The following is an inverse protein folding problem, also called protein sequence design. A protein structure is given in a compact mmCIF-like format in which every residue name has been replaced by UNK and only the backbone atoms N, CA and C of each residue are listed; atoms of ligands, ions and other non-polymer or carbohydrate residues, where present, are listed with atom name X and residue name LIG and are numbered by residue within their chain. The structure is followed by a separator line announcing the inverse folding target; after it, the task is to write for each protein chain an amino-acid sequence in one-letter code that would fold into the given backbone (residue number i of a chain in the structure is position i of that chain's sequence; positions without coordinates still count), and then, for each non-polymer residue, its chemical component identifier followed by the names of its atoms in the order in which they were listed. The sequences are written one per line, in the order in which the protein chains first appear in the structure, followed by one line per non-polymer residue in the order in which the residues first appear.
data_IF_620898495703
#
_entry.id   IF_620898495703
#
_cell.length_a   1.000
_cell.length_b   1.000
_cell.length_c   1.000
_cell.angle_alpha   90.00
_cell.angle_beta   90.00
_cell.angle_gamma   90.00
#
_symmetry.space_group_name_H-M   'P 1'
#
loop_
_entity.id
_entity.type
_entity.pdbx_description
1 polymer ?
#
# COMPACT_ATOMS: atom_id res chain seq x y z
N UNK A 1 14.04 -5.67 -0.17
CA UNK A 1 14.34 -4.72 -1.16
C UNK A 1 13.61 -3.15 0.68
N UNK A 2 14.32 -2.19 0.02
CA UNK A 2 14.11 -0.95 0.81
C UNK A 2 13.92 0.46 -0.28
N UNK A 3 12.49 1.14 -0.37
CA UNK A 3 12.56 2.24 -1.26
C UNK A 3 12.21 3.34 -0.25
N UNK A 4 12.01 4.27 -0.75
CA UNK A 4 11.57 6.08 0.30
C UNK A 4 11.81 6.85 -0.59
N UNK A 5 11.01 8.00 -0.33
CA UNK A 5 10.69 9.28 -0.69
C UNK A 5 10.04 9.98 0.07
N UNK A 6 10.03 11.18 -0.77
CA UNK A 6 8.71 11.98 -0.35
C UNK A 6 8.19 12.49 -1.77
N UNK A 7 6.86 12.79 -1.96
CA UNK A 7 5.66 13.43 -2.10
C UNK A 7 4.77 14.40 -2.02
N UNK A 8 5.57 15.15 -2.23
CA UNK A 8 4.66 16.62 -1.37
C UNK A 8 4.90 17.00 0.04
N UNK A 9 3.87 16.84 1.07
CA UNK A 9 3.84 16.56 2.14
C UNK A 9 3.62 15.18 2.97
N UNK A 10 4.22 14.25 1.89
CA UNK A 10 4.19 12.83 2.13
C UNK A 10 5.14 12.43 2.24
N UNK A 11 5.94 11.86 3.43
CA UNK A 11 7.04 11.13 3.41
C UNK A 11 6.85 9.32 3.33
N UNK A 12 6.98 8.65 2.49
CA UNK A 12 7.07 7.06 2.44
C UNK A 12 8.48 6.47 2.42
N UNK A 13 8.40 5.04 3.01
CA UNK A 13 8.70 4.14 2.29
C UNK A 13 8.41 2.68 2.63
N UNK A 14 9.10 1.92 1.53
CA UNK A 14 8.79 0.63 1.77
C UNK A 14 9.40 -0.55 1.64
N UNK A 15 9.48 -1.49 2.38
CA UNK A 15 10.42 -2.87 2.71
C UNK A 15 9.54 -3.92 2.95
N UNK A 16 10.38 -4.60 2.01
CA UNK A 16 9.61 -5.99 1.58
C UNK A 16 10.99 -6.80 1.62
N UNK A 17 10.88 -8.73 1.65
CA UNK A 17 10.87 -9.39 1.79
C UNK A 17 10.83 -10.59 0.89
N UNK A 18 11.65 -11.32 -0.13
CA UNK A 18 11.00 -12.30 -0.30
C UNK A 18 10.78 -13.63 0.38
N UNK A 19 9.79 -14.61 0.36
CA UNK A 19 9.52 -15.48 0.98
C UNK A 19 10.65 -16.58 0.89
N UNK A 20 10.89 -17.13 2.30
CA UNK A 20 12.50 -18.02 2.50
C UNK A 20 12.08 -19.10 1.18
N UNK A 21 13.60 -18.79 0.31
CA UNK A 21 14.05 -20.10 -0.45
C UNK A 21 13.30 -19.38 -2.24
N UNK A 22 13.19 -18.19 -1.89
CA UNK A 22 12.97 -17.48 -3.44
C UNK A 22 13.72 -16.36 -3.59
N UNK A 23 14.33 -16.40 -4.67
CA UNK A 23 15.18 -14.93 -4.99
C UNK A 23 14.17 -13.49 -4.94
N UNK A 24 13.07 -13.28 -5.62
CA UNK A 24 12.00 -12.97 -6.14
C UNK A 24 11.04 -12.79 -5.32
N UNK A 25 10.69 -11.27 -4.37
CA UNK A 25 9.59 -10.97 -3.56
C UNK A 25 8.18 -10.99 -4.86
N UNK A 26 7.11 -11.59 -4.84
CA UNK A 26 5.94 -11.41 -5.45
C UNK A 26 5.18 -9.99 -4.85
N UNK A 27 5.21 -9.43 -4.14
CA UNK A 27 5.19 -8.35 -3.66
C UNK A 27 5.68 -7.05 -4.29
N UNK A 28 5.30 -6.37 -4.48
CA UNK A 28 5.44 -4.60 -5.31
C UNK A 28 4.79 -3.56 -4.62
N UNK A 29 5.70 -2.72 -4.21
CA UNK A 29 5.31 -1.00 -3.61
C UNK A 29 4.59 -0.34 -4.77
N UNK A 30 3.84 0.33 -4.82
CA UNK A 30 4.05 1.84 -5.66
C UNK A 30 3.87 3.03 -5.10
N UNK A 31 4.81 3.99 -5.58
CA UNK A 31 4.36 5.35 -4.52
C UNK A 31 4.63 6.57 -5.91
N UNK A 32 4.21 7.08 -6.28
CA UNK A 32 3.80 8.34 -7.12
C UNK A 32 3.31 9.39 -7.00
N UNK A 33 4.08 10.62 -7.26
CA UNK A 33 3.16 12.19 -7.40
C UNK A 33 2.00 12.11 -8.58
N UNK A 34 1.24 12.47 -8.56
CA UNK A 34 0.10 12.93 -9.17
C UNK A 34 -0.50 14.23 -8.72
N UNK A 35 0.01 15.01 -10.19
CA UNK A 35 -0.33 16.35 -10.81
C UNK A 35 0.65 17.46 -9.55
N UNK A 36 1.40 17.10 -8.72
CA UNK A 36 1.76 18.18 -7.68
C UNK A 36 1.15 18.07 -6.79
N UNK A 37 -0.34 17.86 -6.75
CA UNK A 37 -1.28 17.86 -5.70
C UNK A 37 -1.69 16.33 -5.07
N UNK A 38 -1.57 15.61 -5.31
CA UNK A 38 -1.88 13.89 -5.10
C UNK A 38 -0.88 13.11 -5.03
N UNK A 39 -0.96 12.47 -4.25
CA UNK A 39 0.16 11.12 -4.21
C UNK A 39 -0.77 9.79 -4.39
N UNK A 40 -0.65 8.67 -4.75
CA UNK A 40 -0.82 7.70 -5.20
C UNK A 40 -0.22 6.88 -4.29
N UNK A 41 -0.11 5.90 -3.79
CA UNK A 41 0.51 4.90 -3.26
C UNK A 41 0.32 3.63 -2.57
N UNK A 42 0.56 1.88 -2.27
CA UNK A 42 0.04 0.71 -2.77
C UNK A 42 0.48 -0.10 -2.42
N UNK A 43 0.07 -1.49 -2.61
CA UNK A 43 0.68 -3.06 -2.74
C UNK A 43 -0.01 -3.42 -3.42
N UNK A 44 0.53 -4.21 -4.10
CA UNK A 44 0.11 -5.41 -5.09
C UNK A 44 0.80 -6.51 -4.54
N UNK A 45 0.37 -7.88 -3.86
CA UNK A 45 0.58 -8.53 -3.78
C UNK A 45 0.31 -9.65 -5.26
N UNK A 46 1.50 -10.13 -5.60
CA UNK A 46 1.27 -11.02 -6.72
C UNK A 46 1.11 -12.46 -6.27
N UNK A 47 0.04 -13.28 -7.55
CA UNK A 47 -0.58 -14.62 -6.13
C UNK A 47 0.77 -15.36 -6.18
N UNK A 48 0.69 -16.29 -4.69
CA UNK A 48 1.88 -17.47 -5.17
C UNK A 48 3.30 -15.95 -4.30
N UNK A 49 3.95 -16.80 -5.18
CA UNK A 49 5.46 -16.84 -4.86
C UNK A 49 6.45 -16.80 -5.82
N UNK A 50 7.66 -16.05 -5.87
CA UNK A 50 8.70 -16.02 -6.76
C UNK A 50 8.24 -14.94 -8.02
N UNK A 51 9.22 -15.38 -9.30
CA UNK A 51 8.93 -14.44 -10.86
C UNK A 51 7.98 -14.39 -11.16
N UNK A 52 7.12 -15.54 -11.14
CA UNK A 52 5.35 -15.08 -11.98
C UNK A 52 4.72 -14.62 -11.12
N UNK A 53 4.66 -14.00 -9.39
CA UNK A 53 4.01 -13.32 -8.81
C UNK A 53 4.56 -12.33 -9.11
N UNK A 54 5.85 -11.59 -8.84
CA UNK A 54 6.40 -10.53 -9.22
C UNK A 54 6.63 -9.97 -10.63
N UNK A 55 5.82 -10.86 -11.65
CA UNK A 55 5.84 -10.44 -12.82
C UNK A 55 4.60 -9.99 -12.91
N UNK A 56 3.33 -10.69 -12.04
CA UNK A 56 2.11 -9.93 -12.10
C UNK A 56 1.32 -8.62 -11.48
N UNK A 57 2.50 -8.28 -10.25
CA UNK A 57 2.85 -7.63 -9.09
C UNK A 57 2.86 -5.88 -9.91
N UNK A 58 4.50 -6.54 -10.90
CA UNK A 58 5.17 -5.38 -11.35
C UNK A 58 4.50 -5.16 -12.78
N UNK A 59 3.18 -5.72 -13.58
CA UNK A 59 2.26 -5.27 -14.47
C UNK A 59 1.84 -4.50 -13.76
N UNK A 60 1.07 -4.61 -12.77
CA UNK A 60 -0.05 -4.11 -12.57
C UNK A 60 0.92 -2.18 -11.99
N UNK A 61 1.72 -2.33 -11.26
CA UNK A 61 2.92 -1.00 -11.07
C UNK A 61 2.97 -0.12 -12.26
N UNK A 62 3.26 -0.95 -13.18
CA UNK A 62 3.70 -0.74 -14.63
C UNK A 62 2.62 0.62 -15.10
N UNK A 63 0.90 -0.27 -15.22
CA UNK A 63 0.08 0.36 -15.12
C UNK A 63 -0.48 1.51 -14.72
N UNK A 64 -0.51 1.44 -13.15
CA UNK A 64 -0.30 3.00 -12.32
C UNK A 64 0.54 3.72 -12.68
N UNK A 65 1.32 3.60 -12.58
CA UNK A 65 2.31 4.72 -12.88
C UNK A 65 2.09 5.36 -14.32
N UNK A 66 1.64 4.70 -15.24
CA UNK A 66 1.50 5.40 -16.50
C UNK A 66 -0.25 6.18 -16.43
N UNK A 67 -1.03 5.68 -15.50
CA UNK A 67 -2.15 6.19 -15.20
C UNK A 67 -3.19 6.91 -14.43
N UNK A 68 -1.45 6.97 -13.28
CA UNK A 68 -1.46 7.19 -12.44
C UNK A 68 -2.60 8.63 -11.86
N UNK A 69 -3.00 9.35 -12.43
CA UNK A 69 -4.21 10.54 -12.63
C UNK A 69 -5.62 10.16 -12.63
N UNK A 70 -5.90 8.95 -13.11
CA UNK A 70 -6.99 8.11 -13.42
C UNK A 70 -7.42 8.22 -11.84
N UNK A 71 -8.97 7.92 -11.80
CA UNK A 71 -10.08 7.67 -10.23
C UNK A 71 -9.32 6.24 -10.04
N UNK A 72 -9.37 6.16 -8.85
CA UNK A 72 -8.71 4.85 -8.53
C UNK A 72 -9.81 3.57 -8.99
N UNK A 73 -10.93 3.67 -9.09
CA UNK A 73 -11.90 2.48 -9.63
C UNK A 73 -11.40 2.17 -11.09
N UNK A 74 -10.81 3.58 -11.94
CA UNK A 74 -10.49 3.20 -12.91
C UNK A 74 -9.18 2.29 -13.26
N UNK A 75 -8.07 2.63 -12.06
CA UNK A 75 -7.19 2.07 -12.17
C UNK A 75 -7.22 0.73 -11.51
N UNK A 76 -7.98 0.13 -10.81
CA UNK A 76 -8.26 -1.30 -10.45
C UNK A 76 -8.55 -1.91 -11.80
N UNK A 77 -10.13 -1.50 -12.60
CA UNK A 77 -10.28 -2.07 -13.75
C UNK A 77 -8.72 -1.79 -14.74
N UNK A 78 -8.38 -0.77 -14.93
CA UNK A 78 -7.01 -0.78 -15.99
C UNK A 78 -6.04 -2.39 -15.40
N UNK A 79 -5.82 -2.27 -14.05
CA UNK A 79 -4.88 -3.38 -13.47
C UNK A 79 -5.61 -4.90 -13.79
N UNK A 80 -6.72 -4.74 -13.53
CA UNK A 80 -7.34 -5.90 -13.89
C UNK A 80 -7.58 -6.16 -15.11
N UNK A 81 -7.59 -5.39 -16.22
CA UNK A 81 -7.47 -5.97 -17.72
C UNK A 81 -5.84 -6.68 -18.29
N UNK A 82 -5.03 -5.55 -17.61
CA UNK A 82 -3.49 -6.01 -18.15
C UNK A 82 -3.51 -7.15 -17.28
N UNK A 83 -3.49 -7.56 -16.24
CA UNK A 83 -3.25 -8.58 -15.50
C UNK A 83 -4.08 -9.98 -15.77
N UNK A 84 -4.57 -9.96 -16.81
CA UNK A 84 -5.51 -10.80 -17.32
C UNK A 84 -4.86 -12.15 -17.76
N UNK A 85 -4.43 -13.12 -17.63
CA UNK A 85 -3.48 -14.46 -17.77
C UNK A 85 -2.30 -14.16 -17.15
N UNK A 86 -2.04 -13.25 -15.89
CA UNK A 86 -1.06 -13.51 -15.52
C UNK A 86 -1.37 -14.69 -14.18
N UNK A 87 -0.93 -14.57 -12.70
CA UNK A 87 -1.26 -15.07 -11.54
C UNK A 87 -2.14 -14.17 -10.87
N UNK A 88 -2.33 -12.93 -11.85
CA UNK A 88 -3.25 -11.81 -10.76
C UNK A 88 -2.51 -11.61 -9.85
N UNK A 89 -3.00 -10.72 -9.16
CA UNK A 89 -2.94 -9.79 -7.79
C UNK A 89 -3.94 -9.82 -6.59
N UNK A 90 -4.00 -10.04 -5.07
CA UNK A 90 -4.14 -9.03 -4.52
C UNK A 90 -3.95 -7.63 -4.57
N UNK A 91 -4.52 -6.38 -4.10
CA UNK A 91 -4.12 -4.67 -4.25
C UNK A 91 -5.00 -4.15 -3.11
N UNK A 92 -4.19 -3.17 -2.50
CA UNK A 92 -4.80 -1.87 -2.31
C UNK A 92 -3.93 -0.97 -2.50
N UNK A 93 -4.25 -0.09 -3.43
CA UNK A 93 -4.46 1.10 -3.75
C UNK A 93 -5.21 2.48 -2.64
N UNK A 94 -4.09 3.48 -2.37
CA UNK A 94 -4.70 4.96 -1.61
C UNK A 94 -4.41 5.94 -2.50
N UNK A 95 -5.12 7.22 -2.88
CA UNK A 95 -4.93 8.11 -3.02
C UNK A 95 -4.50 9.58 -1.96
N UNK A 96 -4.14 9.91 -2.10
CA UNK A 96 -3.91 11.04 -0.50
C UNK A 96 -4.17 12.37 -2.14
N UNK A 97 -4.73 13.28 -1.79
CA UNK A 97 -5.12 14.44 -2.11
C UNK A 97 -4.68 15.60 -1.29
N UNK A 98 -3.62 16.38 -1.63
CA UNK A 98 -3.32 17.91 -0.72
C UNK A 98 -3.79 18.79 -1.16
N UNK A 99 -4.21 20.10 -0.62
CA UNK A 99 -4.27 21.47 -1.56
C UNK A 99 -5.95 21.95 -0.32
N UNK A 100 -6.12 21.40 0.59
CA UNK A 100 -7.31 21.94 0.89
C UNK A 100 -8.05 21.61 2.55
N UNK A 101 -8.83 20.02 1.91
CA UNK A 101 -9.23 19.40 3.33
C UNK A 101 -8.22 17.99 2.80
N UNK A 102 -7.20 17.74 3.35
CA UNK A 102 -6.08 16.53 2.92
C UNK A 102 -7.23 15.09 3.47
N UNK A 103 -7.18 14.76 2.06
CA UNK A 103 -8.36 13.61 2.23
C UNK A 103 -7.80 12.15 1.42
N UNK A 104 -7.87 11.46 2.28
CA UNK A 104 -7.30 9.83 1.54
C UNK A 104 -8.40 9.12 1.25
N UNK A 105 -8.38 8.60 -0.28
CA UNK A 105 -9.10 7.45 -0.92
C UNK A 105 -8.44 6.42 -0.72
N UNK A 106 -9.05 4.94 -0.59
CA UNK A 106 -8.59 3.85 -0.94
C UNK A 106 -9.59 2.96 -1.55
N UNK A 107 -9.08 2.02 -2.06
CA UNK A 107 -9.91 0.71 -2.61
C UNK A 107 -8.53 -0.64 -2.42
N UNK A 108 -8.94 -1.49 -1.76
CA UNK A 108 -8.65 -2.82 -1.57
C UNK A 108 -9.62 -4.12 -1.81
N UNK A 109 -9.12 -4.80 -2.71
CA UNK A 109 -9.42 -6.04 -3.39
C UNK A 109 -8.06 -7.19 -2.97
N UNK A 110 -8.89 -8.32 -2.04
CA UNK A 110 -8.31 -9.36 -1.58
C UNK A 110 -7.37 -8.99 -0.35
N UNK A 111 -6.71 -9.18 0.37
CA UNK A 111 -6.00 -9.53 1.58
C UNK A 111 -4.68 -8.48 1.42
N UNK A 112 -4.55 -7.38 0.75
CA UNK A 112 -3.46 -6.27 1.11
C UNK A 112 -3.89 -5.38 2.26
N UNK A 113 -3.79 -5.37 3.72
CA UNK A 113 -3.84 -4.30 4.67
C UNK A 113 -3.89 -3.12 4.24
N UNK A 114 -4.65 -1.78 4.66
CA UNK A 114 -4.08 -0.93 4.86
C UNK A 114 -4.65 -0.10 5.72
N UNK A 115 -4.40 0.56 6.89
CA UNK A 115 -4.48 1.36 8.38
C UNK A 115 -4.07 2.50 8.25
N UNK A 116 -4.58 3.53 8.56
CA UNK A 116 -4.89 5.20 8.60
C UNK A 116 -4.42 4.79 10.40
N UNK A 117 -3.42 5.56 10.72
CA UNK A 117 -3.14 5.47 12.51
C UNK A 117 -2.32 7.01 12.66
N UNK A 118 -2.70 7.21 14.35
CA UNK A 118 -2.08 8.69 14.71
C UNK A 118 -1.22 7.75 15.76
N UNK A 119 -0.43 8.85 16.33
CA UNK A 119 0.03 8.76 17.87
C UNK A 119 -1.46 8.87 18.62
N UNK A 120 -1.39 8.48 20.00
CA UNK A 120 -2.40 8.33 20.59
C UNK A 120 -1.51 8.27 22.56
N UNK A 121 -2.14 8.89 23.23
CA UNK A 121 -1.40 8.68 24.35
C UNK A 121 -1.13 7.79 25.19
N UNK A 122 -1.77 6.78 24.27
CA UNK A 122 -2.13 5.56 25.51
C UNK A 122 -1.74 4.51 24.33
N UNK A 123 -0.91 4.88 23.28
CA UNK A 123 -0.18 4.14 22.12
C UNK A 123 -0.50 4.65 20.53
N UNK A 124 -1.07 3.59 19.74
CA UNK A 124 -1.24 3.42 18.56
C UNK A 124 -3.06 3.56 18.54
N UNK A 125 -3.31 4.80 17.68
CA UNK A 125 -4.78 4.40 17.82
C UNK A 125 -5.25 3.99 16.09
N UNK A 126 -5.71 3.08 15.51
CA UNK A 126 -6.59 2.86 14.77
C UNK A 126 -7.28 3.71 14.00
N UNK A 127 -7.30 5.01 13.59
CA UNK A 127 -8.15 5.81 13.28
C UNK A 127 -9.17 5.59 12.04
N UNK A 128 -8.84 4.05 10.95
CA UNK A 128 -9.58 3.80 10.06
C UNK A 128 -8.70 2.70 9.06
N UNK A 129 -9.50 1.80 8.86
CA UNK A 129 -8.93 0.83 7.88
C UNK A 129 -9.81 0.60 6.96
N UNK A 130 -8.90 0.07 6.04
CA UNK A 130 -9.25 0.13 4.31
C UNK A 130 -10.32 -1.47 4.41
N UNK A 131 -11.59 -1.30 3.70
CA UNK A 131 -12.24 -2.26 3.60
C UNK A 131 -12.18 -3.45 2.36
N UNK A 132 -11.50 -4.10 2.74
CA UNK A 132 -11.01 -5.38 1.90
C UNK A 132 -12.39 -6.12 0.88
N UNK A 133 -12.54 -6.00 -0.40
CA UNK A 133 -13.44 -6.53 -1.04
C UNK A 133 -12.87 -7.73 -1.75
N UNK A 134 -13.72 -8.91 -1.58
CA UNK A 134 -12.81 -10.26 -2.34
C UNK A 134 -13.30 -10.46 -3.49
N UNK A 135 -11.74 -10.62 -4.09
CA UNK A 135 -11.40 -10.54 -5.30
C UNK A 135 -9.81 -11.25 -5.86
N UNK A 136 -9.70 -11.18 -6.94
CA UNK A 136 -8.48 -11.20 -7.69
C UNK A 136 -8.49 -10.51 -8.86
N UNK A 137 -7.34 -9.42 -8.57
CA UNK A 137 -7.35 -8.50 -9.69
C UNK A 137 -6.89 -9.32 -11.00
N UNK A 138 -7.28 -9.54 -12.35
CA UNK A 138 -6.49 -10.42 -13.28
C UNK A 138 -7.39 -11.50 -13.29
N UNK A 139 -8.37 -11.17 -12.34
CA UNK A 139 -9.32 -13.15 -12.65
C UNK A 139 -11.13 -12.78 -12.36
N UNK A 140 -11.07 -12.22 -11.10
CA UNK A 140 -12.33 -11.99 -10.52
C UNK A 140 -12.78 -10.51 -9.64
N UNK A 141 -13.20 -9.30 -10.37
CA UNK A 141 -13.51 -8.11 -9.22
C UNK A 141 -15.00 -8.54 -8.89
N UNK A 142 -15.03 -7.69 -7.55
CA UNK A 142 -16.16 -7.40 -7.27
C UNK A 142 -16.96 -6.88 -7.75
N UNK A 143 -18.69 -6.86 -7.98
CA UNK A 143 -19.52 -6.11 -9.00
C UNK A 143 -19.61 -4.81 -8.74
N UNK A 144 -19.26 -4.30 -7.56
CA UNK A 144 -18.81 -2.73 -7.25
C UNK A 144 -17.62 -2.20 -6.41
N UNK A 145 -16.97 -1.67 -6.83
CA UNK A 145 -15.98 -1.37 -6.16
C UNK A 145 -16.21 0.42 -6.51
N UNK A 146 -16.08 0.73 -4.92
CA UNK A 146 -16.22 2.33 -4.63
C UNK A 146 -15.47 2.65 -3.40
N UNK A 147 -14.09 3.77 -3.52
CA UNK A 147 -13.74 4.10 -2.49
C UNK A 147 -13.94 4.62 -1.27
N UNK A 148 -13.53 4.24 -0.02
CA UNK A 148 -13.95 4.53 1.05
C UNK A 148 -13.21 5.42 1.28
N UNK A 149 -13.52 6.60 1.65
CA UNK A 149 -13.22 8.32 1.99
C UNK A 149 -13.11 8.77 3.33
N UNK A 150 -11.57 8.79 4.04
CA UNK A 150 -11.41 9.56 4.89
C UNK A 150 -10.82 10.96 5.02
N UNK A 151 -10.31 11.50 6.24
CA UNK A 151 -9.67 12.87 6.27
C UNK A 151 -8.76 12.12 6.96
N UNK A 152 -7.32 12.20 5.83
CA UNK A 152 -5.86 12.79 7.00
C UNK A 152 -5.75 13.69 7.39
N UNK A 153 -4.86 13.72 8.48
CA UNK A 153 -4.28 14.74 9.40
C UNK A 153 -2.64 15.07 8.97
N UNK A 154 -2.18 16.14 9.26
CA UNK A 154 -0.23 15.96 9.58
C UNK A 154 -0.73 14.81 10.54
N UNK A 155 1.13 14.31 10.77
CA UNK A 155 1.15 13.20 11.55
C UNK A 155 0.61 12.18 11.37
N UNK A 156 -0.57 11.85 10.89
CA UNK A 156 -1.17 10.72 10.42
C UNK A 156 0.25 9.57 9.70
N UNK A 157 -0.09 8.33 9.66
CA UNK A 157 0.56 7.15 9.34
C UNK A 157 -0.59 5.99 8.48
N UNK A 158 -0.38 6.17 7.47
CA UNK A 158 -0.86 5.15 6.44
C UNK A 158 0.00 4.03 6.80
N UNK A 159 -0.14 2.93 7.09
CA UNK A 159 0.46 1.44 6.83
C UNK A 159 -0.08 0.94 5.68
N UNK A 160 0.14 0.37 4.82
CA UNK A 160 -0.18 -0.40 4.32
C UNK A 160 0.54 -2.44 4.16
N UNK A 161 0.20 -3.02 4.37
CA UNK A 161 0.97 -4.63 4.64
C UNK A 161 0.34 -5.75 4.06
N UNK A 162 1.23 -6.43 2.75
CA UNK A 162 0.59 -7.42 2.47
C UNK A 162 0.15 -8.54 3.85
N UNK A 163 -0.36 -9.60 2.96
CA UNK A 163 -0.51 -10.65 4.31
C UNK A 163 0.49 -11.65 4.60
N UNK A 164 1.74 -11.36 4.21
CA UNK A 164 3.17 -11.81 4.31
C UNK A 164 3.11 -11.01 5.94
N UNK A 165 2.45 -10.28 6.47
CA UNK A 165 2.76 -9.30 7.31
C UNK A 165 1.80 -9.81 8.41
N UNK A 166 2.62 -10.08 10.47
CA UNK A 166 1.18 -9.98 10.95
C UNK A 166 0.62 -9.09 11.35
N UNK A 167 -1.07 -9.59 12.21
CA UNK A 167 -1.60 -8.50 12.11
C UNK A 167 -1.52 -7.49 12.97
N UNK A 168 -0.61 -7.86 14.13
CA UNK A 168 -0.59 -7.16 15.27
C UNK A 168 0.76 -6.03 15.32
N UNK A 169 1.30 -5.95 13.77
CA UNK A 169 2.47 -5.18 13.38
C UNK A 169 2.18 -4.00 13.99
N UNK A 170 1.05 -3.36 13.92
CA UNK A 170 0.85 -1.48 14.34
C UNK A 170 0.86 -1.64 16.15
N UNK A 171 1.22 -2.64 16.69
CA UNK A 171 1.19 -2.31 18.28
C UNK A 171 2.64 -1.73 18.88
N UNK A 172 3.97 -1.98 17.50
CA UNK A 172 5.41 -1.56 17.81
C UNK A 172 5.79 -0.34 17.16
N UNK A 173 4.62 0.34 16.40
CA UNK A 173 5.19 1.33 15.61
C UNK A 173 5.53 2.39 16.52
N UNK A 174 6.74 2.57 16.34
CA UNK A 174 7.45 4.47 17.03
C UNK A 174 7.08 5.40 16.08
N UNK A 175 6.10 6.28 16.34
CA UNK A 175 5.92 7.44 15.74
C UNK A 175 6.85 8.33 15.28
N UNK A 176 7.92 8.66 16.64
CA UNK A 176 9.07 9.22 16.80
C UNK A 176 9.85 8.69 15.31
N UNK A 177 10.11 7.76 14.86
CA UNK A 177 11.01 7.27 13.59
C UNK A 177 9.96 7.81 12.55
N UNK A 178 11.42 7.92 11.29
CA UNK A 178 11.09 8.20 10.07
C UNK A 178 10.51 6.85 9.50
N UNK A 179 9.98 6.90 8.42
CA UNK A 179 9.11 6.39 8.03
C UNK A 179 9.99 4.85 7.47
N UNK A 180 11.06 4.75 6.93
CA UNK A 180 11.98 4.01 6.44
C UNK A 180 12.37 3.11 8.09
N UNK A 181 12.20 3.53 8.76
CA UNK A 181 12.78 3.13 10.03
C UNK A 181 11.28 2.05 10.48
N UNK A 182 10.12 2.92 10.45
CA UNK A 182 9.09 1.70 10.73
C UNK A 182 8.94 0.94 9.89
N UNK A 183 8.98 0.98 8.31
CA UNK A 183 9.06 -0.01 7.42
C UNK A 183 9.64 -1.16 7.95
N UNK A 184 11.29 -0.89 7.77
CA UNK A 184 12.14 -2.03 8.49
C UNK A 184 11.81 -2.97 9.57
N UNK A 185 11.41 -2.08 10.30
CA UNK A 185 10.97 -2.62 12.21
C UNK A 185 9.78 -3.36 11.58
N UNK A 186 9.24 -3.30 11.03
CA UNK A 186 7.43 -4.04 10.87
C UNK A 186 8.11 -4.67 10.04
N UNK A 187 8.59 -4.75 9.08
CA UNK A 187 8.86 -6.23 8.29
C UNK A 187 9.92 -6.91 8.95
N UNK A 188 10.87 -6.50 10.00
CA UNK A 188 12.20 -7.36 10.48
C UNK A 188 11.29 -8.43 11.93
N UNK A 189 10.47 -7.69 12.15
CA UNK A 189 9.74 -8.31 13.43
C UNK A 189 8.29 -8.78 13.01
N UNK A 190 7.66 -8.74 12.14
CA UNK A 190 6.07 -9.31 11.54
C UNK A 190 6.14 -9.89 10.38
N UNK A 191 7.69 -10.19 9.69
CA UNK A 191 7.27 -11.21 8.83
C UNK A 191 7.01 -12.58 8.55
N UNK A 192 6.08 -13.14 8.17
CA UNK A 192 5.92 -14.41 8.60
C UNK A 192 6.72 -15.20 7.55
N UNK A 193 7.07 -16.38 8.00
CA UNK A 193 8.45 -17.22 7.15
C UNK A 193 7.41 -18.14 5.98
N UNK A 194 6.45 -17.96 6.26
CA UNK A 194 5.87 -18.78 5.35
C UNK A 194 5.73 -18.04 3.67
N UNK A 195 5.68 -16.56 3.23
CA UNK A 195 5.50 -15.79 2.36
C UNK A 195 6.34 -14.86 2.02
N UNK A 196 6.05 -14.18 0.90
CA UNK A 196 6.49 -13.07 0.54
C UNK A 196 6.18 -11.95 1.66
N UNK A 197 6.84 -10.61 2.13
CA UNK A 197 6.53 -9.87 2.96
C UNK A 197 6.67 -8.26 2.57
N UNK A 198 6.07 -7.27 2.23
CA UNK A 198 5.99 -6.08 2.43
C UNK A 198 5.17 -5.61 2.97
N UNK A 199 6.03 -4.47 3.00
CA UNK A 199 5.25 -3.21 4.58
C UNK A 199 5.36 -1.80 3.17
N UNK A 200 4.72 -0.93 3.33
CA UNK A 200 4.75 0.36 3.19
C UNK A 200 4.26 1.28 3.79
N UNK A 201 4.56 2.56 4.33
CA UNK A 201 4.80 3.18 5.73
C UNK A 201 4.58 4.78 4.86
N UNK A 202 3.59 5.42 4.84
CA UNK A 202 3.86 6.89 4.53
C UNK A 202 2.91 8.05 5.27
N UNK A 203 3.82 9.08 5.80
CA UNK A 203 3.44 9.44 7.06
C UNK A 203 3.14 11.11 6.10
N UNK A 204 2.21 11.95 6.74
CA UNK A 204 1.61 13.01 6.31
C UNK A 204 2.69 14.14 7.11
N UNK A 205 3.80 14.82 6.58
CA UNK A 205 4.27 15.57 7.48
C UNK A 205 3.50 17.29 7.34
N UNK A 206 2.34 17.15 6.63
CA UNK A 206 1.96 19.18 6.52
C UNK A 206 2.51 19.71 5.74
N UNK A 207 2.04 20.10 4.85
CA UNK A 207 2.70 21.37 4.39
C UNK A 207 3.39 22.41 5.15
N UNK A 208 4.52 22.64 5.01
CA UNK A 208 5.67 23.42 5.55
C UNK A 208 5.07 24.78 4.62
N UNK A 209 4.51 25.54 5.64
CA UNK A 209 4.49 26.63 5.79
C UNK A 209 5.53 28.25 5.20
#
# INVERSE_FOLDING_TARGET
MSENGRLGPLEWAAASRPRPGEQVCGDHAIAVAVDGTAALIGVLDGLGHGEDAATAALCGVSVLQDARAEPLEVLVQLCHRALSGTRGAAMTLARIDFGGTDTLRWIGIGNVSANLVAKHPAGVEVRSSARLSGGIVGYRLPDAIAPQQVPIRPGDLLVIASDGIAEDHLDTVDFAAPTAVIAEQILSRHSKQTDDALVLAARHRGTTG
#
